data_IF_453104026857
#
_entry.id   IF_453104026857
#
_cell.length_a   1.000
_cell.length_b   1.000
_cell.length_c   1.000
_cell.angle_alpha   90.00
_cell.angle_beta   90.00
_cell.angle_gamma   90.00
#
_symmetry.space_group_name_H-M   'P 1'
#
loop_
_entity.id
_entity.type
_entity.pdbx_description
1 polymer ?
#
# COMPACT_ATOMS: atom_id res chain seq x y z
N UNK A 1 -3.85 -8.18 -16.00
CA UNK A 1 -3.16 -7.04 -16.80
C UNK A 1 -2.03 -7.34 -16.76
N UNK A 2 -1.37 -7.37 -16.04
CA UNK A 2 -0.02 -7.23 -15.90
C UNK A 2 0.63 -8.36 -16.60
N UNK A 3 -0.03 -9.51 -15.93
CA UNK A 3 0.77 -10.71 -16.47
C UNK A 3 0.76 -11.07 -18.06
N UNK A 4 -0.50 -9.96 -18.96
CA UNK A 4 -0.83 -10.01 -20.42
C UNK A 4 0.91 -9.26 -21.24
N UNK A 5 0.60 -8.14 -20.48
CA UNK A 5 1.53 -6.90 -21.06
C UNK A 5 2.45 -6.88 -20.64
N UNK A 6 3.60 -7.67 -19.71
CA UNK A 6 4.86 -7.71 -19.47
C UNK A 6 5.67 -6.56 -18.98
N UNK A 7 4.57 -5.83 -17.42
CA UNK A 7 4.86 -4.59 -17.42
C UNK A 7 6.33 -5.02 -16.59
N UNK A 8 7.02 -3.85 -16.56
CA UNK A 8 8.52 -3.52 -16.16
C UNK A 8 8.01 -3.12 -14.52
N UNK A 9 7.17 -2.37 -14.38
CA UNK A 9 7.15 -1.76 -12.83
C UNK A 9 5.44 -2.06 -12.39
N UNK A 10 5.04 -1.82 -11.33
CA UNK A 10 3.47 -1.93 -10.79
C UNK A 10 3.58 -0.90 -10.01
N UNK A 11 2.65 -0.04 -10.14
CA UNK A 11 2.14 1.24 -9.46
C UNK A 11 0.53 1.05 -9.02
N UNK A 12 1.05 1.34 -7.41
CA UNK A 12 -0.31 0.99 -7.12
C UNK A 12 -1.03 2.62 -6.54
N UNK A 13 -1.86 3.12 -7.12
CA UNK A 13 -2.49 4.56 -6.69
C UNK A 13 -3.70 4.10 -5.50
N UNK A 14 -4.05 4.50 -4.32
CA UNK A 14 -4.98 4.43 -3.63
C UNK A 14 -5.35 4.32 -2.50
N UNK A 15 -5.63 3.88 -1.82
CA UNK A 15 -5.92 3.35 -0.29
C UNK A 15 -5.37 2.56 0.26
N UNK A 16 -4.94 1.69 1.31
CA UNK A 16 -4.26 0.82 2.25
C UNK A 16 -4.40 -0.59 1.38
N UNK A 17 -5.49 -1.28 1.00
CA UNK A 17 -5.72 -2.45 0.25
C UNK A 17 -5.58 -2.40 -1.23
N UNK A 18 -5.38 -0.98 -1.77
CA UNK A 18 -5.58 -1.70 -3.20
C UNK A 18 -3.47 -1.35 -3.44
N UNK A 19 -2.88 -0.62 -2.34
CA UNK A 19 -1.43 -0.72 -1.58
C UNK A 19 -0.97 -1.53 -1.80
N UNK A 20 -1.57 -2.64 -0.80
CA UNK A 20 -1.54 -4.12 0.08
C UNK A 20 -1.51 -5.32 -1.43
N UNK A 21 -2.28 -4.63 -2.68
CA UNK A 21 -2.60 -5.72 -3.44
C UNK A 21 -1.61 -5.37 -4.59
N UNK A 22 -1.38 -4.07 -4.73
CA UNK A 22 -0.04 -3.66 -5.68
C UNK A 22 1.26 -4.48 -5.06
N UNK A 23 1.35 -4.04 -3.95
CA UNK A 23 2.73 -4.83 -3.36
C UNK A 23 2.58 -6.56 -3.83
N UNK A 24 1.90 -7.45 -3.54
CA UNK A 24 1.47 -8.63 -3.25
C UNK A 24 1.68 -8.89 -5.12
N UNK A 25 1.01 -8.01 -6.13
CA UNK A 25 1.40 -8.23 -7.08
C UNK A 25 2.52 -7.79 -7.81
N UNK A 26 2.96 -7.18 -7.30
CA UNK A 26 4.94 -6.56 -7.48
C UNK A 26 5.69 -8.20 -7.37
N UNK A 27 5.49 -8.76 -5.87
CA UNK A 27 5.95 -9.79 -5.24
C UNK A 27 6.22 -10.56 -6.49
N UNK A 28 4.89 -11.26 -6.93
CA UNK A 28 4.78 -12.62 -7.59
C UNK A 28 5.27 -12.59 -8.58
N UNK A 29 5.30 -10.98 -9.46
CA UNK A 29 5.56 -10.82 -10.49
C UNK A 29 7.17 -10.76 -10.97
N UNK A 30 7.60 -10.31 -9.63
CA UNK A 30 9.11 -10.05 -9.29
C UNK A 30 9.72 -8.47 -10.12
N UNK A 31 8.85 -7.50 -9.72
CA UNK A 31 8.41 -6.33 -10.50
C UNK A 31 8.79 -5.37 -9.65
N UNK A 32 9.42 -4.12 -9.89
CA UNK A 32 9.82 -3.26 -8.92
C UNK A 32 8.14 -2.59 -8.47
N UNK A 33 8.08 -1.86 -7.28
CA UNK A 33 6.65 -1.87 -7.65
C UNK A 33 6.54 -0.02 -7.02
N UNK A 34 6.04 0.99 -7.17
CA UNK A 34 6.15 2.36 -7.11
C UNK A 34 4.57 2.65 -6.21
N UNK A 35 4.31 3.25 -5.07
CA UNK A 35 3.40 3.32 -4.00
C UNK A 35 3.06 4.47 -4.32
N UNK A 36 1.88 5.31 -4.48
CA UNK A 36 0.82 6.58 -4.78
C UNK A 36 -0.19 6.42 -3.69
N UNK A 37 -0.17 6.57 -2.02
CA UNK A 37 -1.16 6.79 -1.25
C UNK A 37 -2.44 8.14 -1.80
N UNK A 38 -3.26 7.89 -2.02
CA UNK A 38 -4.42 8.77 -1.88
C UNK A 38 -4.66 9.64 -0.24
N UNK A 39 -4.33 8.60 0.96
CA UNK A 39 -5.11 8.92 2.00
C UNK A 39 -3.62 8.49 2.69
N UNK A 40 -3.93 9.35 3.94
CA UNK A 40 -2.54 8.89 5.35
C UNK A 40 -3.03 8.75 6.33
N UNK A 41 -3.82 6.99 6.12
CA UNK A 41 -4.36 6.85 7.36
C UNK A 41 -3.53 5.24 7.98
N UNK A 42 -2.46 4.64 7.22
CA UNK A 42 -1.87 4.17 7.62
C UNK A 42 -0.42 4.17 7.00
N UNK A 43 0.58 2.95 7.76
CA UNK A 43 1.66 2.82 7.09
C UNK A 43 1.98 2.13 6.47
N UNK A 44 1.07 1.51 5.42
CA UNK A 44 1.33 0.62 4.42
C UNK A 44 2.39 1.04 3.28
N UNK A 45 1.77 2.32 3.07
CA UNK A 45 2.79 2.74 1.81
C UNK A 45 4.66 2.24 1.94
N UNK A 46 4.80 2.22 2.93
CA UNK A 46 6.19 2.30 2.96
C UNK A 46 6.54 0.92 3.88
N UNK A 47 5.73 0.31 4.30
CA UNK A 47 5.96 -1.26 4.57
C UNK A 47 6.79 -2.36 3.75
N UNK A 48 7.25 -3.84 3.99
CA UNK A 48 7.30 -4.74 3.60
C UNK A 48 6.56 -5.58 3.80
N UNK A 49 5.46 -5.32 3.93
CA UNK A 49 4.19 -6.19 4.65
C UNK A 49 2.78 -6.06 3.52
N UNK A 50 2.46 -6.79 3.14
CA UNK A 50 1.13 -6.96 2.05
C UNK A 50 0.10 -7.34 3.31
N UNK A 51 -0.99 -6.93 3.35
CA UNK A 51 -2.36 -7.71 4.21
C UNK A 51 -3.32 -8.02 3.34
N UNK A 52 -3.56 -9.65 2.99
CA UNK A 52 -4.29 -9.79 2.09
C UNK A 52 -5.80 -10.15 2.72
N UNK A 53 -6.75 -9.84 1.45
CA UNK A 53 -8.18 -10.21 2.15
C UNK A 53 -8.95 -11.04 1.34
N UNK A 54 -9.74 -11.77 1.73
CA UNK A 54 -10.60 -12.36 0.63
C UNK A 54 -11.52 -11.80 -0.19
N UNK A 55 -12.29 -11.91 -1.38
CA UNK A 55 -13.21 -11.32 -1.78
C UNK A 55 -14.35 -10.45 -0.98
N UNK A 56 -14.76 -11.36 0.55
CA UNK A 56 -15.46 -10.70 1.06
C UNK A 56 -14.86 -9.92 2.07
N UNK A 57 -14.29 -9.30 2.17
CA UNK A 57 -13.44 -8.45 2.79
C UNK A 57 -12.85 -8.88 4.13
N UNK A 58 -12.59 -10.24 4.26
CA UNK A 58 -12.29 -10.93 5.33
C UNK A 58 -10.56 -11.18 5.02
N UNK A 59 -9.86 -10.75 6.27
CA UNK A 59 -7.93 -11.20 6.56
C UNK A 59 -8.68 -12.42 6.24
N UNK A 60 -6.91 -12.69 5.05
CA UNK A 60 -6.71 -13.74 4.59
C UNK A 60 -5.14 -14.50 5.47
N UNK A 61 -4.21 -13.41 4.95
CA UNK A 61 -2.88 -13.58 5.66
C UNK A 61 -1.88 -12.66 5.20
N UNK A 62 -1.59 -12.51 5.85
CA UNK A 62 0.08 -11.50 6.30
C UNK A 62 1.38 -12.02 5.08
N UNK A 63 1.34 -11.28 4.13
CA UNK A 63 2.87 -11.41 2.80
C UNK A 63 3.68 -10.35 3.75
N UNK A 64 5.26 -11.43 3.94
CA UNK A 64 6.09 -10.74 4.49
C UNK A 64 7.14 -10.49 3.23
N UNK A 65 7.43 -9.23 2.74
CA UNK A 65 8.10 -8.84 1.56
C UNK A 65 9.83 -8.59 1.92
N UNK A 66 10.68 -9.29 0.54
CA UNK A 66 12.15 -9.16 1.18
C UNK A 66 12.38 -7.67 1.31
N UNK A 67 11.82 -7.09 0.91
CA UNK A 67 12.40 -5.45 0.72
C UNK A 67 10.78 -4.51 0.66
N UNK A 68 10.91 -3.09 1.21
CA UNK A 68 10.19 -2.09 0.97
C UNK A 68 9.90 -1.25 -0.67
N UNK A 69 9.01 -1.00 -0.58
CA UNK A 69 8.40 -0.30 -2.04
C UNK A 69 9.95 0.65 -2.47
N UNK A 70 10.45 0.15 -3.30
CA UNK A 70 10.98 1.25 -4.24
C UNK A 70 10.82 2.60 -4.02
N UNK A 71 9.86 3.12 -4.55
CA UNK A 71 9.41 4.32 -4.29
C UNK A 71 8.11 4.68 -3.61
N UNK A 72 8.14 5.48 -2.98
CA UNK A 72 6.53 6.04 -1.96
C UNK A 72 6.40 7.42 -2.86
N UNK A 73 5.07 8.14 -3.26
CA UNK A 73 5.48 9.27 -4.13
C UNK A 73 3.86 9.99 -3.36
N UNK A 74 4.20 10.83 -2.42
CA UNK A 74 3.42 11.41 -1.61
C UNK A 74 2.94 12.78 -2.33
N UNK A 75 1.68 13.26 -3.14
CA UNK A 75 0.81 14.11 -3.27
C UNK A 75 0.08 15.16 -2.52
N UNK A 76 0.78 15.68 -1.74
CA UNK A 76 0.48 16.12 -0.62
C UNK A 76 -1.22 16.69 -0.48
N UNK A 77 -1.03 17.40 -1.63
CA UNK A 77 -2.46 18.00 -1.92
C UNK A 77 -3.29 17.01 -2.07
N UNK A 78 -3.29 15.86 -2.80
CA UNK A 78 -4.37 14.71 -2.95
C UNK A 78 -4.55 14.40 -1.35
N UNK A 79 -3.71 14.22 -0.77
CA UNK A 79 -3.67 13.31 0.92
C UNK A 79 -4.44 14.31 1.68
N UNK A 80 -4.22 15.79 1.37
CA UNK A 80 -4.78 16.89 2.09
C UNK A 80 -6.53 17.21 1.65
N UNK A 81 -7.06 16.56 0.61
CA UNK A 81 -8.57 16.55 0.43
C UNK A 81 -8.97 15.47 1.08
N UNK A 82 -8.36 14.61 1.42
CA UNK A 82 -9.23 12.85 1.83
C UNK A 82 -9.67 13.55 3.50
N UNK A 83 -10.79 12.58 3.68
CA UNK A 83 -11.07 13.55 5.24
C UNK A 83 -10.12 13.09 6.08
N UNK A 84 -10.47 13.94 6.53
CA UNK A 84 -9.32 14.22 8.19
C UNK A 84 -9.69 12.86 9.30
N UNK A 85 -9.92 12.68 9.34
CA UNK A 85 -10.68 11.39 10.17
C UNK A 85 -9.50 10.12 9.71
N UNK A 86 -9.22 9.89 8.28
CA UNK A 86 -8.20 9.40 7.99
C UNK A 86 -6.98 10.01 8.38
N UNK A 87 -6.14 10.92 8.39
CA UNK A 87 -5.31 10.94 8.70
C UNK A 87 -5.02 10.81 10.55
N UNK A 88 -5.94 11.25 10.67
CA UNK A 88 -6.06 11.24 12.29
C UNK A 88 -5.55 9.47 12.62
N UNK A 89 -6.63 8.68 12.04
CA UNK A 89 -6.46 7.29 12.00
C UNK A 89 -4.67 7.03 11.41
N UNK A 90 -4.09 7.86 10.97
CA UNK A 90 -2.91 7.13 10.24
C UNK A 90 -1.50 7.86 11.45
N UNK A 91 -2.05 8.90 12.50
CA UNK A 91 -1.07 9.80 13.13
C UNK A 91 -1.65 8.35 14.33
N UNK A 92 -2.58 7.63 14.73
CA UNK A 92 -2.84 6.86 15.48
C UNK A 92 -2.05 5.41 15.57
N UNK A 93 -1.72 5.00 13.88
CA UNK A 93 -1.62 4.03 13.50
C UNK A 93 0.07 3.63 13.88
N UNK A 94 0.94 5.23 13.51
CA UNK A 94 1.90 5.46 13.65
C UNK A 94 2.68 5.24 14.90
N UNK A 95 1.73 5.99 15.99
CA UNK A 95 2.09 6.58 17.09
C UNK A 95 2.05 4.96 17.88
N UNK A 96 1.34 3.59 17.35
CA UNK A 96 1.13 2.66 17.95
C UNK A 96 2.68 2.01 17.57
N UNK A 97 3.13 1.81 16.43
CA UNK A 97 4.30 1.28 16.27
C UNK A 97 5.57 1.86 17.52
N UNK A 98 5.27 2.93 18.01
CA UNK A 98 6.39 3.35 19.50
C UNK A 98 6.38 2.65 20.58
N UNK A 99 4.40 1.93 20.59
CA UNK A 99 4.56 1.19 21.98
C UNK A 99 4.75 -0.75 21.36
#
# INVERSE_FOLDING_TARGET
MATEKKCDVIVGIGGGKLIDTAKAVAHYKKTPVVIVPTIASTDAPCSALSVLYTDGGVFSEYLVLPKNPEVVLLDTQIIAQAPARLLIAGMGDALATYF
#
